data_IF_584258934714
#
_entry.id   IF_584258934714
#
_cell.length_a   1.000
_cell.length_b   1.000
_cell.length_c   1.000
_cell.angle_alpha   90.00
_cell.angle_beta   90.00
_cell.angle_gamma   90.00
#
_symmetry.space_group_name_H-M   'P 1'
#
loop_
_entity.id
_entity.type
_entity.pdbx_description
1 polymer ?
#
# COMPACT_ATOMS: atom_id res chain seq x y z
N UNK A 1 11.75 -11.44 -5.35
CA UNK A 1 10.17 -10.42 -5.68
C UNK A 1 8.92 -10.63 -4.94
N UNK A 2 8.66 -9.46 -5.03
CA UNK A 2 7.74 -9.13 -3.61
C UNK A 2 6.12 -10.07 -4.03
N UNK A 3 5.72 -11.20 -3.13
CA UNK A 3 4.74 -11.74 -3.18
C UNK A 3 3.66 -10.66 -3.20
N UNK A 4 2.52 -10.32 -3.94
CA UNK A 4 1.46 -9.81 -3.86
C UNK A 4 0.24 -10.34 -5.08
N UNK A 5 -1.01 -10.19 -4.86
CA UNK A 5 -1.92 -10.91 -5.57
C UNK A 5 -2.37 -9.67 -6.59
N UNK A 6 -3.45 -10.31 -7.39
CA UNK A 6 -3.71 -9.42 -8.54
C UNK A 6 -4.57 -8.10 -8.06
N UNK A 7 -5.24 -8.96 -7.00
CA UNK A 7 -6.36 -8.00 -6.64
C UNK A 7 -5.74 -6.90 -5.68
N UNK A 8 -4.55 -6.75 -5.19
CA UNK A 8 -3.78 -5.71 -4.12
C UNK A 8 -3.37 -5.08 -4.83
N UNK A 9 -2.52 -5.43 -6.35
CA UNK A 9 -2.02 -4.69 -7.44
C UNK A 9 -2.70 -3.74 -7.84
N UNK A 10 -4.30 -4.50 -8.07
CA UNK A 10 -5.40 -3.61 -8.86
C UNK A 10 -5.54 -2.61 -8.13
N UNK A 11 -5.20 -3.02 -6.67
CA UNK A 11 -6.15 -1.74 -5.58
C UNK A 11 -5.37 -0.56 -5.56
N UNK A 12 -3.58 -0.85 -5.70
CA UNK A 12 -2.83 0.01 -5.41
C UNK A 12 -2.26 0.88 -6.71
N UNK A 13 -2.63 0.21 -7.45
CA UNK A 13 -2.52 0.66 -8.96
C UNK A 13 -3.40 1.71 -8.73
N UNK A 14 -4.75 2.10 -8.32
CA UNK A 14 -5.30 3.53 -8.69
C UNK A 14 -4.99 4.47 -7.97
N UNK A 15 -3.59 4.20 -6.77
CA UNK A 15 -3.55 5.48 -5.92
C UNK A 15 -1.58 5.58 -6.29
N UNK A 16 -1.29 4.49 -6.50
CA UNK A 16 0.46 4.36 -6.51
C UNK A 16 0.74 4.28 -8.32
N UNK A 17 1.17 5.58 -8.68
CA UNK A 17 1.40 6.07 -9.92
C UNK A 17 2.48 4.83 -10.55
N UNK A 18 3.68 4.65 -9.49
CA UNK A 18 4.93 3.69 -9.97
C UNK A 18 5.04 2.25 -9.17
N UNK A 19 3.69 1.92 -9.19
CA UNK A 19 3.73 0.68 -8.50
C UNK A 19 4.51 -0.54 -9.39
N UNK A 20 4.51 -0.32 -10.70
CA UNK A 20 5.50 -1.76 -11.34
C UNK A 20 6.70 -1.19 -11.32
N UNK A 21 7.40 -0.27 -11.20
CA UNK A 21 8.60 0.00 -10.62
C UNK A 21 9.42 -0.51 -9.78
N UNK A 22 8.05 -0.11 -8.23
CA UNK A 22 8.20 -0.42 -6.83
C UNK A 22 8.37 -1.93 -7.01
N UNK A 23 7.56 -2.98 -7.69
CA UNK A 23 7.44 -3.96 -7.54
C UNK A 23 8.75 -4.65 -8.64
N UNK A 24 9.28 -4.24 -9.38
CA UNK A 24 10.42 -4.42 -10.51
C UNK A 24 11.71 -4.47 -9.53
N UNK A 25 11.80 -3.22 -8.87
CA UNK A 25 12.97 -3.12 -7.89
C UNK A 25 13.09 -4.26 -6.80
N UNK A 26 11.88 -4.51 -6.52
CA UNK A 26 11.62 -5.68 -5.47
C UNK A 26 12.24 -5.30 -4.30
N UNK A 27 11.85 -4.11 -3.58
CA UNK A 27 12.30 -3.70 -2.25
C UNK A 27 10.94 -3.63 -1.56
N UNK A 28 10.77 -4.65 -1.09
CA UNK A 28 9.21 -4.49 0.58
C UNK A 28 9.45 -3.44 0.76
N UNK A 29 10.62 -2.98 1.62
CA UNK A 29 10.42 -1.70 2.10
C UNK A 29 10.03 -0.23 1.74
N UNK A 30 10.15 -0.35 0.33
CA UNK A 30 10.05 0.80 -0.58
C UNK A 30 8.34 0.43 -0.73
N UNK A 31 7.05 -0.65 -1.59
CA UNK A 31 6.24 -0.51 -1.71
C UNK A 31 5.58 -0.54 -0.14
N UNK A 32 6.32 -0.81 1.00
CA UNK A 32 5.50 -0.50 2.61
C UNK A 32 5.27 0.63 2.95
N UNK A 33 6.69 1.77 2.39
CA UNK A 33 6.49 2.79 2.46
C UNK A 33 5.48 3.39 1.80
N UNK A 34 5.57 3.45 0.49
CA UNK A 34 4.03 4.09 0.01
C UNK A 34 2.61 3.86 -0.26
N UNK A 35 2.65 2.53 0.79
CA UNK A 35 1.33 2.20 1.09
C UNK A 35 1.11 2.89 2.48
N UNK A 36 2.23 3.16 2.82
CA UNK A 36 1.57 4.13 4.58
C UNK A 36 1.53 5.27 4.23
N UNK A 37 2.31 6.18 2.83
CA UNK A 37 2.11 7.33 2.55
C UNK A 37 0.61 7.30 2.23
N UNK A 38 -0.16 6.31 1.68
CA UNK A 38 -1.37 6.07 1.25
C UNK A 38 -2.34 6.09 2.51
N UNK A 39 -1.82 5.57 3.77
CA UNK A 39 -2.98 5.49 4.76
C UNK A 39 -2.69 6.91 5.53
N UNK A 40 -1.28 7.79 5.44
CA UNK A 40 -1.43 8.79 6.17
C UNK A 40 -2.05 9.61 5.44
N UNK A 41 -2.07 10.25 3.99
CA UNK A 41 -3.39 10.84 3.11
C UNK A 41 -4.60 10.60 3.51
N UNK A 42 -5.22 9.51 3.78
CA UNK A 42 -6.72 9.34 3.88
C UNK A 42 -7.07 9.43 5.34
N UNK A 43 -5.52 10.46 6.21
CA UNK A 43 -6.40 10.60 7.64
C UNK A 43 -7.73 11.80 7.55
N UNK A 44 -8.78 11.59 8.32
CA UNK A 44 -9.33 12.97 8.51
C UNK A 44 -8.82 14.16 9.20
N UNK A 45 -9.56 15.11 9.32
CA UNK A 45 -9.31 16.44 9.65
C UNK A 45 -8.85 16.06 11.30
N UNK A 46 -9.24 15.14 12.61
CA UNK A 46 -8.46 14.41 13.61
C UNK A 46 -7.39 13.48 13.49
N UNK A 47 -6.44 13.45 12.58
CA UNK A 47 -5.89 12.63 12.01
C UNK A 47 -6.39 11.37 12.59
N UNK A 48 -7.42 10.75 12.46
CA UNK A 48 -8.19 9.51 12.42
C UNK A 48 -7.98 8.72 11.27
N UNK A 49 -8.20 7.40 10.85
CA UNK A 49 -8.11 6.57 10.42
C UNK A 49 -9.28 6.86 9.30
N UNK A 50 -9.76 6.88 8.77
CA UNK A 50 -11.15 6.95 7.44
C UNK A 50 -11.17 5.62 6.91
N UNK A 51 -12.33 4.82 6.43
CA UNK A 51 -12.36 3.70 5.83
C UNK A 51 -11.07 3.71 4.72
N UNK A 52 -11.01 4.52 3.85
CA UNK A 52 -9.83 4.45 2.69
C UNK A 52 -8.59 4.39 3.35
N UNK A 53 -8.53 5.02 4.91
CA UNK A 53 -6.92 4.68 5.80
C UNK A 53 -6.92 3.27 5.95
N UNK A 54 -7.93 3.11 6.35
CA UNK A 54 -7.95 1.12 6.85
C UNK A 54 -7.82 0.06 6.05
N UNK A 55 -8.43 0.95 4.80
CA UNK A 55 -8.27 -0.58 3.50
C UNK A 55 -6.52 -0.11 3.36
N UNK A 56 -6.05 0.79 3.42
CA UNK A 56 -4.18 0.77 3.33
C UNK A 56 -3.83 -0.03 4.22
N UNK A 57 -4.23 0.30 5.32
CA UNK A 57 -3.28 -0.49 6.24
C UNK A 57 -4.01 -2.00 6.31
N UNK A 58 -4.63 -2.80 6.06
CA UNK A 58 -5.07 -3.58 6.11
C UNK A 58 -4.20 -4.57 4.69
N UNK A 59 -3.92 -4.00 3.71
CA UNK A 59 -3.02 -4.18 2.63
C UNK A 59 -1.98 -4.23 2.61
N UNK A 60 -1.22 -3.10 3.46
CA UNK A 60 0.14 -3.15 4.10
C UNK A 60 0.39 -4.41 5.19
N UNK A 61 -0.58 -4.46 6.04
CA UNK A 61 -0.37 -5.88 6.90
C UNK A 61 -0.43 -7.22 6.27
N UNK A 62 -1.11 -7.06 5.46
CA UNK A 62 -1.25 -8.69 4.15
C UNK A 62 -0.27 -8.49 3.30
N UNK A 63 0.77 -7.60 3.24
CA UNK A 63 1.92 -7.61 2.07
C UNK A 63 3.10 -8.11 2.56
N UNK A 64 3.43 -7.18 3.88
CA UNK A 64 4.25 -7.42 5.02
C UNK A 64 4.26 -8.97 5.64
N UNK A 65 3.00 -9.49 5.99
CA UNK A 65 3.08 -11.20 6.15
C UNK A 65 3.13 -11.56 5.03
N UNK A 66 3.03 -11.49 3.84
CA UNK A 66 3.47 -12.73 2.58
C UNK A 66 4.88 -12.79 2.51
N UNK A 67 5.70 -11.78 2.69
CA UNK A 67 7.16 -11.75 2.44
C UNK A 67 7.99 -11.70 3.69
#
# INVERSE_FOLDING_TARGET
MINITELQKNELSKDINNLEELLNNGDLDKLLLAIDELFLSNLDENDEPTEKAMKYQRLYDQIYNQN
#
